data_IF_595623436116
#
_entry.id   IF_595623436116
#
_cell.length_a   1.000
_cell.length_b   1.000
_cell.length_c   1.000
_cell.angle_alpha   90.00
_cell.angle_beta   90.00
_cell.angle_gamma   90.00
#
_symmetry.space_group_name_H-M   'P 1'
#
loop_
_entity.id
_entity.type
_entity.pdbx_description
1 polymer ?
2 water ?
#
# COMPACT_ATOMS: atom_id res chain seq x y z
N UNK A 2 5.82 10.35 12.79
CA UNK A 2 6.26 9.25 11.87
C UNK A 2 5.23 9.04 10.75
N UNK A 3 5.59 8.29 9.69
CA UNK A 3 4.66 7.95 8.57
C UNK A 3 3.87 6.69 8.95
N UNK A 4 2.56 6.82 9.16
CA UNK A 4 1.61 5.69 9.37
C UNK A 4 0.79 5.52 8.09
N UNK A 5 0.36 4.29 7.83
CA UNK A 5 -0.34 3.87 6.60
C UNK A 5 -1.45 2.90 6.99
N UNK A 6 -2.55 2.95 6.26
CA UNK A 6 -3.65 1.97 6.41
C UNK A 6 -3.87 1.36 5.03
N UNK A 7 -3.93 0.03 4.96
CA UNK A 7 -4.18 -0.72 3.70
C UNK A 7 -5.30 -1.71 3.97
N UNK A 8 -6.21 -1.91 3.03
CA UNK A 8 -7.30 -2.89 3.21
C UNK A 8 -7.67 -3.58 1.89
N UNK A 9 -8.40 -4.69 2.04
CA UNK A 9 -9.12 -5.44 0.98
C UNK A 9 -10.61 -5.32 1.30
N UNK A 10 -11.40 -4.91 0.31
CA UNK A 10 -12.89 -4.83 0.33
C UNK A 10 -13.49 -5.99 -0.48
N UNK A 11 -14.78 -6.28 -0.26
CA UNK A 11 -15.54 -7.37 -0.94
C UNK A 11 -16.75 -6.80 -1.67
N UNK A 12 -17.15 -5.56 -1.34
CA UNK A 12 -18.34 -4.85 -1.90
C UNK A 12 -18.44 -5.13 -3.41
N UNK A 23 -15.78 -1.59 -5.74
CA UNK A 23 -16.77 -0.47 -5.80
C UNK A 23 -16.04 0.84 -5.45
N UNK A 24 -16.72 1.98 -5.60
CA UNK A 24 -16.13 3.33 -5.39
C UNK A 24 -16.75 4.01 -4.16
N UNK A 25 -18.03 3.75 -3.85
CA UNK A 25 -18.76 4.43 -2.74
C UNK A 25 -18.10 4.08 -1.39
N UNK A 26 -18.01 2.80 -1.05
CA UNK A 26 -17.32 2.31 0.17
C UNK A 26 -15.92 2.93 0.27
N UNK A 27 -15.14 2.87 -0.81
CA UNK A 27 -13.80 3.50 -0.91
C UNK A 27 -13.91 5.00 -0.60
N UNK A 28 -15.03 5.62 -0.99
CA UNK A 28 -15.34 7.05 -0.79
C UNK A 28 -15.61 7.28 0.70
N UNK A 29 -16.50 6.49 1.29
CA UNK A 29 -16.98 6.70 2.69
C UNK A 29 -15.82 6.40 3.65
N UNK A 30 -15.00 5.40 3.35
CA UNK A 30 -13.84 5.03 4.20
C UNK A 30 -12.81 6.16 4.09
N UNK A 31 -12.42 6.52 2.86
CA UNK A 31 -11.54 7.66 2.55
C UNK A 31 -11.98 8.93 3.25
N UNK A 32 -13.29 9.17 3.34
CA UNK A 32 -13.87 10.36 4.00
C UNK A 32 -13.53 10.30 5.50
N UNK A 33 -13.81 9.16 6.15
CA UNK A 33 -13.51 8.98 7.61
C UNK A 33 -12.01 9.17 7.81
N UNK A 34 -11.19 8.54 6.98
CA UNK A 34 -9.73 8.57 7.15
C UNK A 34 -9.22 9.99 6.90
N UNK A 35 -9.78 10.72 5.92
CA UNK A 35 -9.33 12.10 5.61
C UNK A 35 -9.47 12.99 6.86
N UNK A 36 -10.52 12.79 7.64
CA UNK A 36 -10.75 13.53 8.90
C UNK A 36 -9.53 13.44 9.84
N UNK A 37 -8.70 12.39 9.75
CA UNK A 37 -7.51 12.19 10.62
C UNK A 37 -6.22 12.33 9.81
N UNK A 38 -6.29 13.01 8.66
CA UNK A 38 -5.10 13.31 7.83
C UNK A 38 -4.57 12.14 7.00
N UNK A 39 -5.32 11.05 6.84
CA UNK A 39 -4.89 9.89 6.01
C UNK A 39 -5.45 10.02 4.60
N UNK A 40 -4.58 10.26 3.61
CA UNK A 40 -4.98 10.50 2.19
C UNK A 40 -4.55 9.29 1.33
N UNK A 41 -5.38 8.88 0.37
CA UNK A 41 -5.04 7.76 -0.56
C UNK A 41 -3.83 8.17 -1.42
N UNK A 42 -2.74 7.41 -1.34
CA UNK A 42 -1.39 7.78 -1.84
C UNK A 42 -1.08 6.96 -3.10
N UNK A 43 -1.22 5.64 -3.05
CA UNK A 43 -0.72 4.73 -4.12
C UNK A 43 -1.46 3.40 -4.04
N UNK A 44 -2.61 3.31 -4.69
CA UNK A 44 -3.49 2.13 -4.67
C UNK A 44 -4.60 2.33 -3.66
N UNK A 45 -4.88 1.31 -2.85
CA UNK A 45 -5.82 1.32 -1.69
C UNK A 45 -5.04 1.58 -0.38
N UNK A 46 -3.94 2.33 -0.50
CA UNK A 46 -3.00 2.71 0.59
C UNK A 46 -3.28 4.16 1.03
N UNK A 47 -3.69 4.36 2.27
CA UNK A 47 -3.89 5.71 2.87
C UNK A 47 -2.73 6.00 3.82
N UNK A 48 -2.09 7.16 3.66
CA UNK A 48 -0.93 7.59 4.47
C UNK A 48 -1.16 8.96 5.09
N UNK A 49 -0.50 9.14 6.23
CA UNK A 49 -0.40 10.38 7.02
C UNK A 49 1.06 10.46 7.47
N UNK A 50 1.79 11.46 6.99
CA UNK A 50 3.25 11.61 7.22
C UNK A 50 3.52 12.38 8.51
N UNK A 51 2.49 12.83 9.21
CA UNK A 51 2.65 13.82 10.30
C UNK A 51 2.48 13.11 11.63
N UNK A 52 1.25 12.65 11.91
CA UNK A 52 0.74 12.46 13.29
C UNK A 52 1.33 11.18 13.89
N UNK A 53 0.88 10.87 15.11
CA UNK A 53 1.40 9.80 16.00
C UNK A 53 0.38 8.65 16.07
N UNK A 54 0.55 7.76 17.03
CA UNK A 54 -0.29 6.55 17.20
C UNK A 54 -1.68 6.94 17.70
N UNK A 55 -1.84 7.97 18.52
CA UNK A 55 -3.17 8.31 19.08
C UNK A 55 -4.10 8.69 17.92
N UNK A 56 -3.56 9.43 16.96
CA UNK A 56 -4.25 9.88 15.73
C UNK A 56 -4.64 8.66 14.90
N UNK A 57 -3.71 7.73 14.66
CA UNK A 57 -4.04 6.46 13.94
C UNK A 57 -5.16 5.74 14.68
N UNK A 58 -5.10 5.68 16.01
CA UNK A 58 -6.12 4.97 16.82
C UNK A 58 -7.48 5.67 16.69
N UNK A 59 -7.52 7.00 16.63
CA UNK A 59 -8.81 7.72 16.45
C UNK A 59 -9.39 7.39 15.07
N UNK A 60 -8.56 7.39 14.02
CA UNK A 60 -8.96 6.97 12.66
C UNK A 60 -9.63 5.58 12.72
N UNK A 61 -9.02 4.62 13.43
CA UNK A 61 -9.46 3.20 13.48
C UNK A 61 -10.75 3.09 14.31
N UNK A 62 -10.87 3.83 15.42
CA UNK A 62 -12.15 3.97 16.16
C UNK A 62 -13.24 4.57 15.25
N UNK A 63 -12.93 5.62 14.48
CA UNK A 63 -13.92 6.28 13.60
C UNK A 63 -14.44 5.26 12.59
N UNK A 64 -13.55 4.48 11.97
CA UNK A 64 -13.95 3.39 11.04
C UNK A 64 -14.90 2.41 11.75
N UNK A 65 -14.51 1.88 12.92
CA UNK A 65 -15.33 0.92 13.71
C UNK A 65 -16.78 1.42 13.83
N UNK A 66 -16.95 2.72 14.06
CA UNK A 66 -18.27 3.36 14.22
C UNK A 66 -19.15 2.98 13.02
N UNK A 67 -18.63 3.01 11.79
CA UNK A 67 -19.41 2.66 10.56
C UNK A 67 -19.95 1.23 10.65
N UNK A 68 -21.25 1.05 10.94
CA UNK A 68 -21.93 -0.26 11.15
C UNK A 68 -21.63 -1.27 10.03
N UNK A 69 -21.56 -0.82 8.77
CA UNK A 69 -21.45 -1.72 7.58
C UNK A 69 -20.01 -2.16 7.29
N UNK A 70 -18.98 -1.53 7.88
CA UNK A 70 -17.56 -1.81 7.51
C UNK A 70 -17.16 -3.25 7.88
N UNK A 71 -17.75 -3.83 8.93
CA UNK A 71 -17.36 -5.18 9.42
C UNK A 71 -17.68 -6.24 8.35
N UNK A 72 -18.69 -6.00 7.51
CA UNK A 72 -19.18 -6.97 6.50
C UNK A 72 -18.61 -6.66 5.11
N UNK A 73 -17.89 -5.54 4.95
CA UNK A 73 -17.28 -5.11 3.66
C UNK A 73 -15.75 -5.25 3.70
N UNK A 74 -15.11 -5.17 4.88
CA UNK A 74 -13.62 -5.29 5.01
C UNK A 74 -13.24 -6.76 5.27
N UNK A 75 -12.53 -7.39 4.33
CA UNK A 75 -11.94 -8.74 4.51
C UNK A 75 -10.72 -8.63 5.42
N UNK A 76 -9.85 -7.65 5.13
CA UNK A 76 -8.49 -7.54 5.71
C UNK A 76 -8.13 -6.07 5.83
N UNK A 77 -7.69 -5.61 7.00
CA UNK A 77 -7.21 -4.21 7.19
C UNK A 77 -5.92 -4.24 8.02
N UNK A 78 -4.88 -3.62 7.48
CA UNK A 78 -3.52 -3.54 8.04
C UNK A 78 -3.22 -2.08 8.32
N UNK A 79 -2.55 -1.80 9.45
CA UNK A 79 -1.92 -0.48 9.68
C UNK A 79 -0.46 -0.73 10.04
N UNK A 80 0.41 0.19 9.70
CA UNK A 80 1.85 -0.04 9.86
C UNK A 80 2.54 1.30 9.81
N UNK A 81 3.78 1.30 10.26
CA UNK A 81 4.71 2.43 10.05
C UNK A 81 5.56 2.18 8.80
N UNK A 82 5.64 3.20 7.96
CA UNK A 82 6.55 3.27 6.79
C UNK A 82 7.85 3.98 7.21
N UNK A 83 8.98 3.36 6.88
CA UNK A 83 10.33 3.96 7.01
C UNK A 83 10.98 3.96 5.63
N UNK A 84 11.98 4.81 5.45
CA UNK A 84 12.88 4.79 4.28
C UNK A 84 12.05 4.93 3.01
N UNK A 85 10.95 5.65 3.12
CA UNK A 85 10.07 6.02 1.99
C UNK A 85 10.96 6.53 0.85
N UNK A 86 11.00 5.86 -0.32
CA UNK A 86 11.99 6.16 -1.39
C UNK A 86 11.30 6.26 -2.75
N UNK A 87 11.67 7.23 -3.56
CA UNK A 87 11.00 7.47 -4.86
C UNK A 87 11.88 6.92 -5.97
N UNK A 88 11.35 5.93 -6.69
CA UNK A 88 12.03 5.16 -7.76
C UNK A 88 11.51 5.57 -9.14
N UNK A 89 10.66 6.60 -9.20
CA UNK A 89 10.02 7.07 -10.46
C UNK A 89 11.12 7.45 -11.46
N UNK A 90 12.11 8.24 -11.04
CA UNK A 90 13.23 8.66 -11.93
C UNK A 90 14.12 7.45 -12.23
N UNK A 91 14.43 6.60 -11.23
CA UNK A 91 15.27 5.38 -11.34
C UNK A 91 14.71 4.43 -12.41
N UNK A 92 13.41 4.55 -12.71
CA UNK A 92 12.60 3.67 -13.60
C UNK A 92 12.43 4.33 -14.98
N UNK A 93 12.46 5.67 -15.06
CA UNK A 93 12.15 6.45 -16.29
C UNK A 93 13.38 6.69 -17.18
N UNK A 94 14.43 5.88 -17.06
CA UNK A 94 15.66 5.99 -17.90
C UNK A 94 15.67 4.84 -18.90
N UNK B 2 14.24 -7.67 6.50
CA UNK B 2 13.10 -6.82 7.00
C UNK B 2 11.91 -6.95 6.05
N UNK B 3 10.78 -6.30 6.36
CA UNK B 3 9.59 -6.21 5.46
C UNK B 3 9.75 -5.01 4.51
N UNK B 4 9.90 -5.26 3.21
CA UNK B 4 9.99 -4.23 2.15
C UNK B 4 8.71 -4.28 1.32
N UNK B 5 8.36 -3.15 0.72
CA UNK B 5 7.12 -3.00 -0.08
C UNK B 5 7.39 -2.10 -1.28
N UNK B 6 6.64 -2.35 -2.35
CA UNK B 6 6.65 -1.56 -3.60
C UNK B 6 5.21 -1.17 -3.86
N UNK B 7 4.97 0.12 -4.10
CA UNK B 7 3.65 0.72 -4.37
C UNK B 7 3.83 1.58 -5.60
N UNK B 8 2.92 1.48 -6.57
CA UNK B 8 3.00 2.28 -7.82
C UNK B 8 1.61 2.78 -8.23
N UNK B 9 1.60 3.76 -9.13
CA UNK B 9 0.41 4.31 -9.83
C UNK B 9 0.68 4.16 -11.32
N UNK B 10 -0.20 3.44 -12.03
CA UNK B 10 -0.16 3.27 -13.50
C UNK B 10 -1.14 4.25 -14.17
N UNK B 11 -1.06 4.34 -15.50
CA UNK B 11 -1.98 5.15 -16.36
C UNK B 11 -2.69 4.22 -17.35
N UNK B 12 -1.95 3.31 -18.00
CA UNK B 12 -2.44 2.43 -19.10
C UNK B 12 -1.74 1.07 -18.99
N UNK B 24 -5.30 -8.87 -14.88
CA UNK B 24 -5.70 -7.45 -14.94
C UNK B 24 -4.61 -6.63 -15.65
N UNK B 25 -4.82 -6.31 -16.93
CA UNK B 25 -3.95 -5.45 -17.77
C UNK B 25 -2.47 -5.87 -17.62
N UNK B 26 -1.56 -4.93 -17.34
CA UNK B 26 -0.10 -5.16 -17.19
C UNK B 26 0.29 -5.19 -15.71
N UNK B 27 -0.67 -5.10 -14.78
CA UNK B 27 -0.46 -5.49 -13.35
C UNK B 27 0.08 -6.93 -13.30
N UNK B 28 -0.25 -7.73 -14.32
CA UNK B 28 0.21 -9.12 -14.54
C UNK B 28 1.73 -9.12 -14.76
N UNK B 29 2.22 -8.31 -15.70
CA UNK B 29 3.63 -8.35 -16.17
C UNK B 29 4.56 -7.78 -15.09
N UNK B 30 4.14 -6.72 -14.40
CA UNK B 30 4.91 -6.11 -13.28
C UNK B 30 4.93 -7.13 -12.14
N UNK B 31 3.75 -7.64 -11.78
CA UNK B 31 3.58 -8.67 -10.73
C UNK B 31 4.43 -9.90 -10.98
N UNK B 32 4.51 -10.35 -12.23
CA UNK B 32 5.37 -11.50 -12.61
C UNK B 32 6.82 -11.14 -12.29
N UNK B 33 7.31 -9.98 -12.75
CA UNK B 33 8.72 -9.58 -12.48
C UNK B 33 8.92 -9.57 -10.97
N UNK B 34 8.01 -8.95 -10.22
CA UNK B 34 8.19 -8.77 -8.76
C UNK B 34 8.13 -10.13 -8.05
N UNK B 35 7.23 -11.04 -8.46
CA UNK B 35 7.10 -12.39 -7.87
C UNK B 35 8.45 -13.13 -7.93
N UNK B 36 9.24 -12.88 -8.97
CA UNK B 36 10.59 -13.49 -9.14
C UNK B 36 11.52 -13.15 -7.97
N UNK B 37 11.35 -12.01 -7.30
CA UNK B 37 12.19 -11.56 -6.15
C UNK B 37 11.39 -11.63 -4.84
N UNK B 38 10.31 -12.42 -4.83
CA UNK B 38 9.53 -12.70 -3.61
C UNK B 38 8.51 -11.61 -3.24
N UNK B 39 8.25 -10.63 -4.10
CA UNK B 39 7.26 -9.56 -3.81
C UNK B 39 5.89 -9.96 -4.35
N UNK B 40 4.96 -10.24 -3.44
CA UNK B 40 3.57 -10.71 -3.74
C UNK B 40 2.60 -9.56 -3.45
N UNK B 41 1.57 -9.37 -4.27
CA UNK B 41 0.49 -8.38 -4.01
C UNK B 41 -0.34 -8.82 -2.79
N UNK B 42 -0.36 -8.00 -1.74
CA UNK B 42 -0.96 -8.34 -0.42
C UNK B 42 -2.22 -7.50 -0.18
N UNK B 43 -2.23 -6.21 -0.53
CA UNK B 43 -3.38 -5.31 -0.20
C UNK B 43 -3.45 -4.12 -1.17
N UNK B 44 -4.03 -4.35 -2.34
CA UNK B 44 -4.21 -3.32 -3.38
C UNK B 44 -3.13 -3.47 -4.42
N UNK B 45 -2.50 -2.38 -4.83
CA UNK B 45 -1.32 -2.39 -5.72
C UNK B 45 -0.06 -2.28 -4.85
N UNK B 46 -0.06 -3.00 -3.73
CA UNK B 46 1.05 -3.00 -2.76
C UNK B 46 1.68 -4.39 -2.81
N UNK B 47 2.93 -4.49 -3.25
CA UNK B 47 3.67 -5.77 -3.30
C UNK B 47 4.64 -5.82 -2.12
N UNK B 48 4.59 -6.91 -1.35
CA UNK B 48 5.38 -7.09 -0.12
C UNK B 48 6.22 -8.35 -0.20
N UNK B 49 7.31 -8.31 0.54
CA UNK B 49 8.30 -9.38 0.77
C UNK B 49 8.74 -9.22 2.23
N UNK B 50 8.38 -10.18 3.08
CA UNK B 50 8.67 -10.18 4.54
C UNK B 50 10.11 -10.64 4.79
N UNK B 51 10.77 -11.20 3.78
CA UNK B 51 11.91 -12.12 4.01
C UNK B 51 13.24 -11.40 3.80
N UNK B 52 13.50 -10.86 2.60
CA UNK B 52 14.88 -10.58 2.12
C UNK B 52 15.29 -9.13 2.45
N UNK B 53 16.39 -8.69 1.83
CA UNK B 53 17.15 -7.48 2.21
C UNK B 53 17.02 -6.43 1.10
N UNK B 54 17.79 -5.34 1.20
CA UNK B 54 17.82 -4.25 0.20
C UNK B 54 18.41 -4.75 -1.12
N UNK B 55 19.36 -5.68 -1.10
CA UNK B 55 19.97 -6.19 -2.35
C UNK B 55 18.87 -6.86 -3.20
N UNK B 56 18.02 -7.67 -2.57
CA UNK B 56 16.90 -8.35 -3.25
C UNK B 56 15.95 -7.29 -3.81
N UNK B 57 15.53 -6.31 -2.99
CA UNK B 57 14.65 -5.20 -3.47
C UNK B 57 15.31 -4.50 -4.67
N UNK B 58 16.61 -4.25 -4.59
CA UNK B 58 17.38 -3.58 -5.66
C UNK B 58 17.30 -4.37 -6.97
N UNK B 59 17.54 -5.68 -6.97
CA UNK B 59 17.54 -6.39 -8.28
C UNK B 59 16.11 -6.53 -8.80
N UNK B 60 15.09 -6.60 -7.92
CA UNK B 60 13.66 -6.43 -8.29
C UNK B 60 13.47 -5.13 -9.08
N UNK B 61 14.06 -4.02 -8.62
CA UNK B 61 13.87 -2.69 -9.26
C UNK B 61 14.64 -2.65 -10.59
N UNK B 62 15.81 -3.30 -10.67
CA UNK B 62 16.59 -3.42 -11.93
C UNK B 62 15.74 -4.21 -12.94
N UNK B 63 15.09 -5.29 -12.48
CA UNK B 63 14.28 -6.19 -13.33
C UNK B 63 13.13 -5.39 -13.94
N UNK B 64 12.44 -4.55 -13.15
CA UNK B 64 11.39 -3.63 -13.67
C UNK B 64 12.00 -2.69 -14.73
N UNK B 65 13.07 -1.98 -14.35
CA UNK B 65 13.80 -1.00 -15.19
C UNK B 65 14.00 -1.53 -16.61
N UNK B 66 14.27 -2.84 -16.77
CA UNK B 66 14.65 -3.43 -18.08
C UNK B 66 13.39 -3.57 -18.95
N UNK B 67 12.20 -3.55 -18.36
CA UNK B 67 10.93 -3.60 -19.14
C UNK B 67 10.78 -2.31 -19.96
N UNK B 68 10.96 -2.43 -21.28
CA UNK B 68 10.77 -1.40 -22.34
C UNK B 68 9.69 -0.38 -21.95
N UNK B 69 8.46 -0.84 -21.72
CA UNK B 69 7.22 -0.01 -21.65
C UNK B 69 6.96 0.56 -20.25
N UNK B 70 7.73 0.17 -19.23
CA UNK B 70 7.35 0.54 -17.83
C UNK B 70 7.55 2.05 -17.62
N UNK B 71 8.46 2.66 -18.39
CA UNK B 71 8.77 4.11 -18.30
C UNK B 71 7.53 4.92 -18.71
N UNK B 72 6.92 4.57 -19.85
CA UNK B 72 5.68 5.23 -20.34
C UNK B 72 4.55 5.01 -19.32
N UNK B 73 4.42 3.82 -18.74
CA UNK B 73 3.16 3.38 -18.08
C UNK B 73 3.24 3.34 -16.54
N UNK B 74 4.30 3.84 -15.89
CA UNK B 74 4.34 4.06 -14.41
C UNK B 74 4.43 5.58 -14.16
N UNK B 75 3.55 6.14 -13.33
CA UNK B 75 3.55 7.59 -12.99
C UNK B 75 4.35 7.81 -11.72
N UNK B 76 4.14 6.94 -10.73
CA UNK B 76 4.71 7.08 -9.37
C UNK B 76 5.06 5.67 -8.89
N UNK B 77 6.27 5.45 -8.39
CA UNK B 77 6.64 4.14 -7.79
C UNK B 77 7.50 4.43 -6.57
N UNK B 78 7.08 3.89 -5.44
CA UNK B 78 7.72 4.05 -4.13
C UNK B 78 8.20 2.68 -3.68
N UNK B 79 9.32 2.64 -2.97
CA UNK B 79 9.72 1.48 -2.15
C UNK B 79 9.99 1.97 -0.73
N UNK B 80 9.83 1.09 0.25
CA UNK B 80 9.90 1.51 1.66
C UNK B 80 9.95 0.27 2.52
N UNK B 81 10.39 0.49 3.75
CA UNK B 81 10.36 -0.53 4.80
C UNK B 81 9.07 -0.38 5.61
N UNK B 82 8.38 -1.48 5.83
CA UNK B 82 7.22 -1.57 6.75
C UNK B 82 7.71 -2.02 8.13
N UNK B 83 7.28 -1.31 9.17
CA UNK B 83 7.46 -1.69 10.59
C UNK B 83 6.09 -1.73 11.27
N UNK B 84 6.01 -2.47 12.36
CA UNK B 84 4.84 -2.52 13.26
C UNK B 84 3.63 -2.92 12.42
N UNK B 85 3.86 -3.80 11.47
CA UNK B 85 2.78 -4.42 10.66
C UNK B 85 1.73 -4.93 11.64
N UNK B 86 0.52 -4.38 11.63
CA UNK B 86 -0.53 -4.74 12.62
C UNK B 86 -1.84 -5.05 11.90
N UNK B 87 -2.55 -6.03 12.42
CA UNK B 87 -3.79 -6.55 11.80
C UNK B 87 -4.98 -6.04 12.63
N UNK B 88 -5.80 -5.17 12.03
CA UNK B 88 -6.96 -4.50 12.66
C UNK B 88 -8.27 -5.15 12.23
N UNK B 89 -8.22 -6.30 11.56
CA UNK B 89 -9.42 -6.99 11.00
C UNK B 89 -10.38 -7.37 12.13
N UNK B 90 -9.87 -8.01 13.18
CA UNK B 90 -10.66 -8.34 14.40
C UNK B 90 -11.11 -7.04 15.09
N UNK B 91 -10.20 -6.08 15.24
CA UNK B 91 -10.46 -4.74 15.83
C UNK B 91 -11.67 -4.10 15.15
N UNK B 92 -11.85 -4.33 13.84
CA UNK B 92 -12.90 -3.71 12.96
C UNK B 92 -14.12 -4.62 12.87
N UNK B 93 -13.90 -5.94 12.75
CA UNK B 93 -14.93 -6.96 12.42
C UNK B 93 -15.75 -7.32 13.67
N UNK B 94 -15.49 -6.68 14.82
CA UNK B 94 -16.36 -6.77 16.03
C UNK B 94 -17.57 -5.84 15.81
#
# INVERSE_FOLDING_TARGET
AAMYAIAFNLVVKDTQDYHPKGVQEAYTDIGAVLAKFGFVRTQGSLYTNMNEDMANLFQAMNALKQLAWISQSVRDIRAFRIEQWSDFTDFIRNLEHHHHHH
AAMYAIAFNLVVKDTQDYHPKGVQEAYTDIGAVLAKFGFVRTQGSLYTNMNEDMANLFQAMNALKQLAWISQSVRDIRAFRIEQWSDFTDFIRNLEHHHHHH
#
